data_IF_150823617150
#
_entry.id   IF_150823617150
#
_cell.length_a   1.000
_cell.length_b   1.000
_cell.length_c   1.000
_cell.angle_alpha   90.00
_cell.angle_beta   90.00
_cell.angle_gamma   90.00
#
_symmetry.space_group_name_H-M   'P 1'
#
loop_
_entity.id
_entity.type
_entity.pdbx_description
1 polymer ?
#
# COMPACT_ATOMS: atom_id res chain seq x y z
N UNK A 1 -67.66 62.97 17.71
CA UNK A 1 -67.19 61.70 17.32
C UNK A 1 -65.82 61.97 17.71
N UNK A 2 -64.63 60.98 17.76
CA UNK A 2 -63.16 60.77 17.95
C UNK A 2 -62.25 61.16 17.54
N UNK A 3 -61.36 61.33 18.60
CA UNK A 3 -60.04 61.20 18.60
C UNK A 3 -59.11 61.11 17.79
N UNK A 4 -57.59 61.15 17.73
CA UNK A 4 -56.55 61.24 18.54
C UNK A 4 -55.07 61.53 18.50
N UNK A 5 -54.19 62.50 18.85
CA UNK A 5 -53.05 62.28 19.05
C UNK A 5 -51.66 61.96 17.52
N UNK A 6 -51.01 63.52 17.77
CA UNK A 6 -49.63 63.45 17.63
C UNK A 6 -48.96 62.22 17.16
N UNK A 7 -47.23 61.96 17.21
CA UNK A 7 -46.39 61.61 17.55
C UNK A 7 -45.53 61.07 16.18
N UNK A 8 -44.11 62.37 16.53
CA UNK A 8 -43.19 61.59 15.61
C UNK A 8 -42.53 60.14 15.86
N UNK A 9 -41.57 59.54 14.54
CA UNK A 9 -40.69 58.49 14.92
C UNK A 9 -40.09 58.71 14.12
N UNK A 10 -38.35 58.93 13.78
CA UNK A 10 -37.64 58.04 14.65
C UNK A 10 -37.06 56.88 14.22
N UNK A 11 -35.72 56.76 13.38
CA UNK A 11 -35.27 55.50 12.68
C UNK A 11 -34.31 55.29 13.61
N UNK A 12 -34.43 53.59 14.02
CA UNK A 12 -33.37 53.14 14.84
C UNK A 12 -32.75 52.18 13.00
N UNK A 13 -31.18 52.20 13.29
CA UNK A 13 -30.60 51.39 12.46
C UNK A 13 -30.42 50.06 13.03
N UNK A 14 -30.47 48.85 12.84
CA UNK A 14 -30.00 47.71 13.29
C UNK A 14 -29.00 47.28 12.37
N UNK A 15 -27.50 47.85 13.23
CA UNK A 15 -26.36 47.03 12.77
C UNK A 15 -26.54 45.67 13.05
N UNK A 16 -26.13 45.01 11.65
CA UNK A 16 -26.39 43.49 11.68
C UNK A 16 -24.91 43.17 11.86
N UNK A 17 -24.77 42.11 12.91
CA UNK A 17 -23.59 41.25 13.24
C UNK A 17 -23.47 40.37 12.62
N UNK A 18 -22.57 40.39 11.52
CA UNK A 18 -22.24 38.83 10.46
C UNK A 18 -21.16 38.00 11.49
N UNK A 19 -21.74 37.25 12.15
CA UNK A 19 -20.84 35.84 12.38
C UNK A 19 -20.44 35.46 11.44
N UNK A 20 -19.38 35.38 11.37
CA UNK A 20 -18.45 34.34 10.49
C UNK A 20 -17.89 33.05 11.29
N UNK A 21 -18.51 32.39 10.96
CA UNK A 21 -18.55 30.88 11.35
C UNK A 21 -17.15 30.55 10.52
N UNK A 22 -16.40 30.20 11.19
CA UNK A 22 -15.09 29.62 10.69
C UNK A 22 -15.12 28.44 11.24
N UNK A 23 -15.51 27.74 9.63
CA UNK A 23 -15.16 26.27 9.34
C UNK A 23 -13.94 25.60 9.83
N UNK A 24 -13.68 24.58 10.44
CA UNK A 24 -12.39 24.33 11.41
C UNK A 24 -12.05 23.68 9.86
N UNK A 25 -10.26 24.20 9.56
CA UNK A 25 -9.56 23.47 8.93
C UNK A 25 -9.85 22.32 9.03
N UNK A 26 -10.23 21.25 7.70
CA UNK A 26 -10.01 19.86 7.55
C UNK A 26 -8.97 19.74 8.29
N UNK A 27 -7.65 19.13 9.27
CA UNK A 27 -6.76 18.42 9.03
C UNK A 27 -7.12 16.93 8.34
N UNK A 28 -6.07 17.04 7.48
CA UNK A 28 -5.86 15.68 7.14
C UNK A 28 -5.96 14.32 8.25
N UNK A 29 -7.17 13.87 8.65
CA UNK A 29 -7.08 12.85 9.65
C UNK A 29 -6.40 11.70 8.88
N UNK A 30 -5.87 10.88 9.95
CA UNK A 30 -4.90 9.92 9.28
C UNK A 30 -5.88 8.64 8.50
N UNK A 31 -5.71 7.78 7.50
CA UNK A 31 -6.85 6.83 6.98
C UNK A 31 -7.09 5.78 8.26
N UNK A 32 -8.29 5.79 8.19
CA UNK A 32 -8.77 4.52 9.29
C UNK A 32 -7.88 3.37 8.87
N UNK A 33 -7.56 2.50 9.64
CA UNK A 33 -7.00 0.78 9.34
C UNK A 33 -7.88 -0.06 8.50
N UNK A 34 -9.01 0.09 8.47
CA UNK A 34 -9.87 -0.66 7.54
C UNK A 34 -9.59 0.12 5.66
N UNK A 35 -9.29 1.93 5.75
CA UNK A 35 -8.75 2.00 4.39
C UNK A 35 -6.96 1.75 4.13
N UNK A 36 -6.43 1.78 5.43
CA UNK A 36 -5.25 1.57 5.48
C UNK A 36 -4.87 -0.35 5.02
N UNK A 37 -5.65 -1.21 5.67
CA UNK A 37 -5.99 -2.43 4.90
C UNK A 37 -6.20 -2.26 3.11
N UNK A 38 -7.25 -1.73 2.98
CA UNK A 38 -8.09 -2.17 1.74
C UNK A 38 -6.71 -1.64 1.08
N UNK A 39 -6.09 -0.73 0.93
CA UNK A 39 -4.57 -0.91 -0.52
C UNK A 39 -3.54 -1.16 0.36
N UNK A 40 -2.94 -1.79 1.31
CA UNK A 40 -1.94 -3.00 1.27
C UNK A 40 -2.77 -4.14 1.18
N UNK A 41 -4.02 -4.11 0.87
CA UNK A 41 -4.23 -5.72 0.04
C UNK A 41 -4.44 -5.37 -1.34
N UNK A 42 -4.71 -4.38 -2.13
CA UNK A 42 -5.00 -3.77 -3.32
C UNK A 42 -3.14 -4.03 -3.93
N UNK A 43 -2.39 -3.88 -3.07
CA UNK A 43 -1.24 -3.86 -3.68
C UNK A 43 -0.48 -5.29 -3.28
N UNK A 44 -1.28 -5.99 -3.15
CA UNK A 44 -0.63 -7.69 -2.70
C UNK A 44 -1.29 -8.65 -3.21
N UNK A 45 -2.07 -8.06 -3.98
CA UNK A 45 -2.76 -9.02 -5.51
C UNK A 45 -1.87 -9.80 -6.17
N UNK A 46 -2.23 -11.29 -6.19
CA UNK A 46 -0.82 -11.53 -7.77
C UNK A 46 -1.71 -11.14 -8.64
N UNK A 47 -1.74 -9.96 -9.61
CA UNK A 47 -2.27 -9.65 -10.96
C UNK A 47 -0.89 -8.32 -11.19
N UNK A 48 -0.82 -8.64 -12.26
CA UNK A 48 -0.11 -7.13 -12.88
C UNK A 48 -0.17 -6.05 -12.60
N UNK A 49 -1.75 -5.81 -12.49
CA UNK A 49 -2.00 -4.43 -12.26
C UNK A 49 -2.34 -3.76 -10.73
N UNK A 50 -1.85 -4.88 -9.64
CA UNK A 50 -1.60 -4.67 -8.62
C UNK A 50 0.45 -4.06 -8.04
N UNK A 51 1.05 -5.11 -9.15
CA UNK A 51 1.90 -5.26 -9.21
C UNK A 51 2.50 -3.31 -9.69
N UNK A 52 2.15 -3.16 -10.90
CA UNK A 52 1.79 -1.43 -11.17
C UNK A 52 1.54 -0.63 -10.51
N UNK A 53 0.12 -1.21 -9.69
CA UNK A 53 -0.05 0.33 -8.28
C UNK A 53 1.11 -0.13 -7.40
N UNK A 54 1.35 -1.31 -7.12
CA UNK A 54 2.54 -1.22 -5.94
C UNK A 54 3.92 -0.19 -6.31
N UNK A 55 4.36 -0.30 -7.75
CA UNK A 55 5.63 0.18 -8.10
C UNK A 55 5.47 1.54 -7.84
N UNK A 56 3.61 1.69 -8.35
CA UNK A 56 3.88 3.51 -8.72
C UNK A 56 3.29 3.89 -7.33
N UNK A 57 3.31 3.29 -6.09
CA UNK A 57 2.96 3.58 -4.65
C UNK A 57 4.30 4.03 -4.09
N UNK A 58 5.60 2.99 -4.20
CA UNK A 58 6.39 2.74 -3.80
C UNK A 58 7.29 4.07 -4.50
N UNK A 59 7.43 4.50 -5.60
CA UNK A 59 7.72 5.70 -6.52
C UNK A 59 7.50 7.04 -5.84
N UNK A 60 5.84 7.02 -5.23
CA UNK A 60 5.72 7.53 -4.56
C UNK A 60 5.56 8.20 -3.26
N UNK A 61 6.67 7.12 -2.50
CA UNK A 61 6.35 7.18 -1.09
C UNK A 61 6.11 8.18 -0.06
N UNK A 62 7.27 8.84 -0.84
CA UNK A 62 7.35 10.36 -0.10
C UNK A 62 5.99 11.37 -0.18
N UNK A 63 5.16 11.47 -0.90
CA UNK A 63 4.03 12.24 -1.12
C UNK A 63 3.00 12.14 -0.38
N UNK A 64 2.89 13.14 0.27
CA UNK A 64 1.10 12.74 1.35
C UNK A 64 0.27 11.47 1.18
N UNK A 65 -0.26 11.98 -0.75
CA UNK A 65 -0.97 11.14 -0.57
C UNK A 65 -0.92 9.56 -0.36
N UNK A 66 0.70 9.20 -0.49
CA UNK A 66 0.75 7.67 0.02
C UNK A 66 1.74 7.56 1.42
N UNK A 67 2.40 8.81 1.97
CA UNK A 67 2.88 8.97 3.08
C UNK A 67 1.74 9.05 4.55
N UNK A 68 0.41 9.12 4.05
CA UNK A 68 -0.51 9.42 5.08
C UNK A 68 -0.89 7.88 5.51
N UNK A 69 -0.55 6.93 4.86
CA UNK A 69 -0.89 5.43 5.21
C UNK A 69 0.62 4.81 6.07
N UNK A 70 1.65 5.61 6.10
CA UNK A 70 2.73 5.20 7.23
C UNK A 70 2.82 3.56 6.62
N UNK A 71 3.08 3.00 5.44
CA UNK A 71 3.62 1.74 4.90
C UNK A 71 5.11 1.87 5.64
N UNK A 72 5.50 0.26 5.76
CA UNK A 72 7.16 0.12 5.78
C UNK A 72 7.23 -0.43 4.29
N UNK A 73 8.42 1.10 4.27
CA UNK A 73 8.94 0.72 2.71
C UNK A 73 10.19 -0.17 2.41
N UNK A 74 10.94 -0.53 3.83
CA UNK A 74 11.92 -1.26 4.03
C UNK A 74 11.88 -2.76 3.45
N UNK A 75 12.99 -2.78 2.74
CA UNK A 75 13.19 -4.16 2.06
C UNK A 75 14.71 -4.59 2.30
N UNK A 76 15.07 -6.15 2.73
CA UNK A 76 16.41 -6.30 2.26
C UNK A 76 16.42 -7.36 1.16
N UNK A 77 15.49 -7.33 0.23
CA UNK A 77 15.14 -7.65 -0.99
C UNK A 77 15.11 -9.14 -1.23
N UNK A 78 15.75 -9.82 -1.81
CA UNK A 78 15.60 -11.89 -1.94
C UNK A 78 16.52 -11.83 -0.94
N UNK A 79 16.64 -11.57 0.41
CA UNK A 79 17.65 -11.99 1.41
C UNK A 79 17.38 -13.38 1.97
N UNK A 80 18.28 -14.23 1.18
CA UNK A 80 18.35 -15.79 1.73
C UNK A 80 19.03 -16.20 2.71
N UNK A 81 18.34 -15.91 3.85
CA UNK A 81 19.72 -16.25 4.74
C UNK A 81 19.86 -17.44 4.70
N UNK A 82 21.07 -18.30 4.31
CA UNK A 82 21.94 -19.71 4.10
C UNK A 82 21.70 -20.28 2.89
N UNK A 83 21.49 -19.12 1.71
CA UNK A 83 21.53 -19.36 0.59
C UNK A 83 22.82 -18.96 -0.44
N UNK A 84 23.01 -17.19 0.12
CA UNK A 84 24.41 -17.13 -0.15
C UNK A 84 25.91 -18.04 -0.49
N UNK A 85 25.42 -18.66 -0.23
CA UNK A 85 26.92 -20.21 -0.68
C UNK A 85 26.34 -20.62 -2.11
N UNK A 86 25.92 -20.60 -2.82
CA UNK A 86 24.86 -20.35 -4.05
C UNK A 86 25.02 -19.96 -5.22
N UNK A 87 25.97 -19.72 -5.78
CA UNK A 87 26.20 -18.45 -6.91
C UNK A 87 25.38 -18.31 -7.63
N UNK A 88 24.31 -19.43 -8.34
CA UNK A 88 23.21 -19.08 -9.16
C UNK A 88 22.29 -18.68 -8.25
N UNK A 89 22.05 -18.80 -6.84
CA UNK A 89 20.80 -18.02 -6.04
C UNK A 89 20.89 -16.69 -6.17
N UNK A 90 22.53 -16.50 -5.31
CA UNK A 90 22.69 -14.69 -5.82
C UNK A 90 22.77 -14.34 -7.11
N UNK A 91 22.93 -14.69 -7.96
CA UNK A 91 22.70 -14.06 -9.33
C UNK A 91 20.93 -14.15 -9.45
N UNK A 92 19.80 -14.78 -9.12
CA UNK A 92 18.70 -14.61 -9.10
C UNK A 92 18.05 -14.04 -8.47
N UNK A 93 18.59 -14.42 -6.86
CA UNK A 93 18.08 -12.90 -6.16
C UNK A 93 18.61 -11.34 -6.60
N UNK A 94 19.40 -10.71 -7.30
CA UNK A 94 19.89 -9.54 -7.81
C UNK A 94 18.69 -9.21 -8.88
N UNK A 95 18.40 -10.65 -9.87
CA UNK A 95 17.12 -10.32 -10.52
C UNK A 95 15.67 -9.92 -10.39
N UNK A 96 15.67 -10.78 -9.01
CA UNK A 96 14.33 -11.04 -8.63
C UNK A 96 13.89 -9.79 -7.52
N UNK A 97 14.77 -8.69 -7.15
CA UNK A 97 15.10 -8.06 -6.04
C UNK A 97 13.40 -7.34 -6.19
N UNK A 98 13.18 -6.80 -7.28
CA UNK A 98 11.85 -5.66 -7.39
C UNK A 98 10.45 -7.29 -7.15
N UNK A 99 10.50 -8.39 -7.76
CA UNK A 99 9.92 -9.04 -6.58
C UNK A 99 9.67 -8.86 -5.40
N UNK A 100 10.76 -9.16 -4.81
CA UNK A 100 10.80 -9.80 -3.55
C UNK A 100 10.40 -7.83 -2.27
N UNK A 101 11.58 -7.36 -3.10
CA UNK A 101 10.87 -6.00 -2.24
C UNK A 101 8.90 -5.95 -1.86
N UNK A 102 8.29 -6.37 -3.06
CA UNK A 102 6.68 -6.47 -3.10
C UNK A 102 6.43 -6.89 -1.65
N UNK A 103 7.08 -8.76 -2.10
CA UNK A 103 7.08 -9.81 -0.69
C UNK A 103 7.49 -8.89 0.39
N UNK A 104 7.85 -8.96 0.80
CA UNK A 104 8.67 -8.05 1.70
C UNK A 104 7.77 -6.58 1.98
N UNK A 105 6.91 -5.78 1.50
CA UNK A 105 5.68 -5.14 1.78
C UNK A 105 4.63 -5.77 2.19
N UNK A 106 4.44 -6.90 1.65
CA UNK A 106 3.34 -7.68 1.99
C UNK A 106 3.48 -8.09 3.71
N UNK A 107 4.62 -8.72 3.90
CA UNK A 107 4.63 -9.34 5.08
C UNK A 107 5.11 -7.85 6.26
N UNK A 108 5.63 -6.92 5.85
CA UNK A 108 5.79 -5.83 6.54
C UNK A 108 4.56 -5.38 7.14
N UNK A 109 3.31 -5.21 6.24
CA UNK A 109 2.41 -3.96 6.27
C UNK A 109 0.80 -5.08 6.38
N UNK A 110 0.56 -6.00 5.65
CA UNK A 110 -0.99 -6.56 5.45
C UNK A 110 -0.74 -7.63 6.82
N UNK A 111 0.62 -8.11 7.09
CA UNK A 111 0.86 -8.99 8.69
C UNK A 111 -0.16 -8.33 9.74
N UNK A 112 0.64 -6.77 10.08
CA UNK A 112 0.30 -6.10 11.34
C UNK A 112 -1.47 -5.58 11.57
N UNK A 113 -1.93 -5.82 9.67
CA UNK A 113 -2.97 -4.99 9.83
C UNK A 113 -3.86 -6.52 10.04
N UNK A 114 -3.72 -7.16 10.50
CA UNK A 114 -4.72 -8.23 10.13
C UNK A 114 -4.87 -9.41 11.18
N UNK A 115 -5.82 -10.38 11.88
CA UNK A 115 -5.10 -11.33 12.92
C UNK A 115 -4.44 -12.37 12.25
N UNK A 116 -3.54 -12.89 13.13
CA UNK A 116 -2.39 -14.13 12.84
C UNK A 116 -3.56 -15.38 12.49
N UNK A 117 -4.41 -15.55 12.35
CA UNK A 117 -5.36 -16.35 11.40
C UNK A 117 -5.92 -15.78 10.45
N UNK A 118 -6.03 -14.62 10.21
CA UNK A 118 -6.35 -14.40 8.83
C UNK A 118 -4.71 -14.36 7.76
N UNK A 119 -3.93 -13.44 8.41
CA UNK A 119 -2.67 -13.33 8.14
C UNK A 119 -2.09 -14.74 7.16
N UNK A 120 -2.82 -15.65 7.82
CA UNK A 120 -1.85 -17.47 7.89
C UNK A 120 -3.06 -18.24 6.59
N UNK A 121 -4.48 -17.97 6.99
CA UNK A 121 -5.70 -18.51 5.97
C UNK A 121 -5.98 -18.06 4.66
N UNK A 122 -5.76 -16.20 4.56
CA UNK A 122 -5.72 -15.44 3.30
C UNK A 122 -4.77 -14.99 2.87
N UNK A 123 -4.04 -13.75 3.70
CA UNK A 123 -3.34 -13.29 3.17
C UNK A 123 -1.66 -13.60 2.55
N UNK A 124 -1.08 -14.38 3.14
CA UNK A 124 0.18 -14.77 3.26
C UNK A 124 0.01 -15.72 1.70
N UNK A 125 -0.64 -16.46 1.30
CA UNK A 125 -1.06 -17.08 0.11
C UNK A 125 -1.09 -16.27 -0.94
N UNK A 126 -1.88 -15.34 -0.62
CA UNK A 126 -1.95 -14.09 -2.13
C UNK A 126 -0.55 -13.33 -2.04
N UNK A 127 0.31 -12.86 -1.30
CA UNK A 127 1.21 -12.45 -0.88
C UNK A 127 2.29 -13.62 -2.02
N UNK A 128 2.87 -14.60 -1.25
CA UNK A 128 3.33 -15.38 -1.78
C UNK A 128 3.44 -16.21 -3.21
N UNK A 129 1.60 -15.78 -3.77
CA UNK A 129 1.73 -15.75 -5.15
C UNK A 129 2.29 -14.91 -5.81
N UNK A 130 2.06 -13.65 -5.50
CA UNK A 130 2.64 -12.44 -6.15
C UNK A 130 4.02 -12.45 -6.22
N UNK A 131 4.55 -12.98 -5.08
CA UNK A 131 5.99 -13.33 -5.32
C UNK A 131 6.10 -14.19 -6.85
N UNK A 132 5.80 -15.10 -6.89
CA UNK A 132 5.96 -16.34 -7.73
C UNK A 132 5.15 -15.89 -9.26
N UNK A 133 4.38 -14.39 -9.22
CA UNK A 133 3.62 -14.35 -11.01
C UNK A 133 4.05 -12.95 -11.11
N UNK A 134 5.35 -11.91 -10.10
CA UNK A 134 5.84 -11.16 -10.46
C UNK A 134 7.50 -11.63 -11.26
N UNK A 135 8.20 -12.84 -10.36
CA UNK A 135 9.42 -13.58 -11.06
C UNK A 135 9.07 -14.17 -12.08
N UNK A 136 8.24 -14.75 -12.42
CA UNK A 136 7.51 -15.33 -14.08
C UNK A 136 7.54 -14.35 -14.76
N UNK A 137 6.72 -13.27 -14.08
CA UNK A 137 6.54 -12.06 -15.29
C UNK A 137 8.33 -11.47 -15.64
N UNK A 138 9.18 -10.95 -14.74
CA UNK A 138 10.57 -11.06 -15.34
C UNK A 138 11.22 -11.87 -15.92
N UNK A 139 10.78 -12.86 -15.83
CA UNK A 139 11.31 -14.19 -16.52
C UNK A 139 10.64 -13.95 -18.17
N UNK A 140 9.63 -13.60 -18.59
CA UNK A 140 8.76 -13.19 -19.56
C UNK A 140 9.25 -12.47 -20.45
N UNK A 141 10.33 -11.27 -19.94
CA UNK A 141 11.36 -10.30 -20.86
C UNK A 141 12.43 -10.29 -20.91
N UNK A 142 13.03 -11.99 -20.33
CA UNK A 142 14.07 -12.80 -21.08
C UNK A 142 14.61 -13.22 -22.10
N UNK A 143 15.75 -13.82 -22.89
CA UNK A 143 15.89 -14.76 -23.97
C UNK A 143 15.37 -15.75 -23.70
N UNK A 144 14.58 -16.23 -25.32
CA UNK A 144 14.25 -17.63 -24.75
C UNK A 144 14.86 -18.91 -24.28
N UNK A 145 16.19 -19.11 -24.20
CA UNK A 145 17.36 -19.77 -23.90
C UNK A 145 17.22 -19.98 -22.01
N UNK A 146 17.18 -18.79 -21.83
CA UNK A 146 17.13 -18.55 -20.12
C UNK A 146 15.98 -18.59 -19.56
N UNK A 147 15.09 -18.46 -20.45
CA UNK A 147 13.65 -18.78 -19.47
C UNK A 147 13.21 -19.76 -18.68
N UNK A 148 14.07 -21.28 -19.32
CA UNK A 148 13.70 -22.32 -18.36
C UNK A 148 14.35 -22.16 -17.00
N UNK A 149 15.47 -21.89 -17.07
CA UNK A 149 15.93 -21.70 -16.03
C UNK A 149 15.83 -20.34 -14.48
N UNK A 150 15.30 -19.43 -15.25
CA UNK A 150 14.64 -18.31 -14.59
C UNK A 150 13.59 -18.60 -14.02
N UNK A 151 12.56 -19.46 -14.63
CA UNK A 151 11.18 -20.31 -14.29
C UNK A 151 11.31 -21.55 -12.70
N UNK A 152 12.66 -22.07 -13.51
CA UNK A 152 13.13 -22.98 -11.93
C UNK A 152 13.22 -22.30 -10.93
N UNK A 153 14.11 -20.82 -11.01
CA UNK A 153 14.58 -20.09 -10.26
C UNK A 153 13.10 -19.56 -9.62
N UNK A 154 12.55 -18.39 -10.33
CA UNK A 154 11.36 -18.40 -9.47
C UNK A 154 10.54 -19.59 -9.32
N UNK A 155 10.02 -20.90 -9.24
CA UNK A 155 9.43 -22.33 -8.21
C UNK A 155 10.52 -22.11 -7.34
N UNK A 156 11.93 -22.02 -7.19
CA UNK A 156 12.99 -22.32 -6.08
C UNK A 156 11.95 -21.01 -4.74
N UNK A 157 12.29 -19.94 -5.33
CA UNK A 157 12.10 -19.13 -3.91
C UNK A 157 10.68 -18.75 -3.80
N UNK A 158 9.82 -19.54 -4.18
CA UNK A 158 8.52 -19.84 -4.27
C UNK A 158 7.99 -20.71 -2.94
N UNK A 159 8.79 -21.73 -3.31
CA UNK A 159 8.61 -23.07 -2.48
C UNK A 159 9.47 -22.33 -1.04
N UNK A 160 10.52 -21.74 -1.14
CA UNK A 160 11.05 -21.16 0.26
C UNK A 160 10.58 -20.57 1.23
N UNK A 161 9.50 -19.77 0.16
CA UNK A 161 8.69 -18.77 1.47
C UNK A 161 7.11 -19.48 1.72
N UNK A 162 6.84 -20.33 0.77
CA UNK A 162 6.25 -21.32 1.20
C UNK A 162 6.14 -22.04 2.28
N UNK A 163 7.52 -22.97 3.25
CA UNK A 163 7.85 -23.43 3.38
C UNK A 163 8.28 -22.79 4.57
N UNK A 164 9.49 -21.35 4.79
CA UNK A 164 9.65 -21.09 6.13
C UNK A 164 9.06 -19.73 6.54
N UNK A 165 8.28 -19.16 5.57
CA UNK A 165 7.49 -18.09 5.90
C UNK A 165 6.78 -18.36 6.62
N UNK A 166 6.26 -17.15 8.30
CA UNK A 166 5.88 -17.25 9.42
C UNK A 166 5.22 -16.04 9.40
#
# INVERSE_FOLDING_TARGET
MKRTRVIASGLVGTAAVLTLISAPAVANAEPSKAKKLAVAVQLTLPTEDSFWAWAKFRANRNKDSVKQYNFSWNSDGCSVKDAGKIPSVESWAKIFAIPCMRHDFGYRNLKDLVSTKRWNDTYRKGVDQALLQDMLRTCGGMKAHLKPSCRAAAAQFYAAVRWKGK
#
